data_IF_332653125320
#
_entry.id   IF_332653125320
#
_cell.length_a   1.000
_cell.length_b   1.000
_cell.length_c   1.000
_cell.angle_alpha   90.00
_cell.angle_beta   90.00
_cell.angle_gamma   90.00
#
_symmetry.space_group_name_H-M   'P 1'
#
loop_
_entity.id
_entity.type
_entity.pdbx_description
1 polymer ?
#
# COMPACT_ATOMS: atom_id res chain seq x y z
N UNK A 1 -36.85 -75.70 1.22
CA UNK A 1 -35.40 -74.14 1.37
C UNK A 1 -35.59 -73.54 0.72
N UNK A 2 -36.24 -72.04 0.72
CA UNK A 2 -36.27 -71.81 -0.09
C UNK A 2 -36.63 -69.60 1.38
N UNK A 3 -35.68 -69.52 1.96
CA UNK A 3 -36.66 -68.95 3.26
C UNK A 3 -35.02 -67.66 3.44
N UNK A 4 -33.97 -68.17 3.26
CA UNK A 4 -32.61 -68.10 3.87
C UNK A 4 -32.40 -66.81 2.50
N UNK A 5 -32.63 -66.51 2.04
CA UNK A 5 -32.21 -65.19 1.08
C UNK A 5 -32.57 -63.86 0.92
N UNK A 6 -33.60 -63.94 2.01
CA UNK A 6 -34.44 -62.56 2.22
C UNK A 6 -34.00 -61.95 3.22
N UNK A 7 -32.91 -62.71 4.35
CA UNK A 7 -32.08 -61.99 5.47
C UNK A 7 -31.37 -61.42 5.41
N UNK A 8 -30.16 -61.58 4.25
CA UNK A 8 -29.30 -60.70 4.40
C UNK A 8 -29.89 -59.34 3.57
N UNK A 9 -30.77 -59.63 2.89
CA UNK A 9 -31.36 -58.09 2.15
C UNK A 9 -32.19 -56.99 3.39
N UNK A 10 -32.41 -57.65 4.24
CA UNK A 10 -33.15 -56.74 5.66
C UNK A 10 -32.27 -56.23 5.93
N UNK A 11 -31.08 -56.65 6.26
CA UNK A 11 -29.82 -56.17 7.34
C UNK A 11 -28.89 -54.62 6.53
N UNK A 12 -29.38 -54.85 5.20
CA UNK A 12 -29.01 -53.11 4.60
C UNK A 12 -29.69 -51.87 4.39
N UNK A 13 -31.02 -52.31 5.17
CA UNK A 13 -31.78 -50.85 4.45
C UNK A 13 -31.97 -50.60 6.39
N UNK A 14 -30.97 -50.51 7.48
CA UNK A 14 -30.67 -50.50 8.65
C UNK A 14 -29.23 -49.53 8.80
N UNK A 15 -29.11 -48.87 8.16
CA UNK A 15 -28.14 -47.90 8.01
C UNK A 15 -28.14 -46.81 7.13
N UNK A 16 -29.15 -45.82 8.04
CA UNK A 16 -28.55 -44.50 8.25
C UNK A 16 -29.84 -43.48 9.01
N UNK A 17 -28.88 -43.89 10.40
CA UNK A 17 -29.22 -42.76 11.43
C UNK A 17 -28.65 -41.98 11.86
N UNK A 18 -28.11 -41.40 10.30
CA UNK A 18 -26.85 -39.94 10.64
C UNK A 18 -28.10 -38.52 11.23
N UNK A 19 -27.85 -38.13 12.17
CA UNK A 19 -28.08 -36.98 12.28
C UNK A 19 -29.47 -36.45 12.61
N UNK A 20 -30.29 -37.32 13.43
CA UNK A 20 -31.80 -36.99 14.13
C UNK A 20 -31.54 -36.16 15.23
N UNK A 21 -30.45 -35.23 15.61
CA UNK A 21 -30.72 -34.35 16.18
C UNK A 21 -31.73 -33.62 16.07
N UNK A 22 -32.86 -32.80 16.69
CA UNK A 22 -34.00 -32.14 16.58
C UNK A 22 -32.97 -30.67 16.23
N UNK A 23 -33.07 -30.16 15.08
CA UNK A 23 -32.76 -28.83 14.50
C UNK A 23 -33.02 -27.71 15.38
N UNK A 24 -34.22 -27.61 16.35
CA UNK A 24 -34.93 -27.02 16.64
C UNK A 24 -33.82 -26.75 18.74
N UNK A 25 -33.59 -27.66 18.77
CA UNK A 25 -32.65 -28.39 20.27
C UNK A 25 -31.28 -27.29 19.86
N UNK A 26 -30.68 -27.55 18.19
CA UNK A 26 -29.49 -26.98 17.45
C UNK A 26 -29.66 -25.56 18.26
N UNK A 27 -30.65 -25.07 16.85
CA UNK A 27 -30.81 -23.43 17.04
C UNK A 27 -31.18 -22.94 18.52
N UNK A 28 -31.92 -23.58 19.48
CA UNK A 28 -32.32 -23.08 20.46
C UNK A 28 -30.59 -23.06 21.81
N UNK A 29 -29.80 -24.00 21.22
CA UNK A 29 -28.29 -23.43 21.97
C UNK A 29 -27.43 -22.49 21.17
N UNK A 30 -27.75 -22.37 19.89
CA UNK A 30 -26.25 -21.61 19.43
C UNK A 30 -27.37 -19.99 19.43
N UNK A 31 -28.44 -19.42 19.80
CA UNK A 31 -29.60 -18.66 20.10
C UNK A 31 -28.88 -17.84 21.52
N UNK A 32 -28.82 -19.11 22.49
CA UNK A 32 -28.18 -18.99 24.24
C UNK A 32 -26.28 -18.61 23.78
N UNK A 33 -26.02 -19.43 22.97
CA UNK A 33 -24.49 -18.96 23.01
C UNK A 33 -24.34 -17.75 22.60
N UNK A 34 -25.17 -17.32 21.27
CA UNK A 34 -24.80 -16.13 20.45
C UNK A 34 -25.77 -14.98 21.50
N UNK A 35 -26.70 -14.82 22.52
CA UNK A 35 -27.10 -14.01 23.13
C UNK A 35 -26.04 -13.76 24.19
N UNK A 36 -25.45 -14.44 24.68
CA UNK A 36 -24.21 -13.70 25.82
C UNK A 36 -23.23 -13.41 25.49
N UNK A 37 -23.41 -13.11 23.56
CA UNK A 37 -22.14 -11.89 23.21
C UNK A 37 -22.58 -10.51 22.43
N UNK A 38 -23.81 -9.99 23.60
CA UNK A 38 -24.33 -8.46 23.28
C UNK A 38 -23.35 -7.73 23.73
N UNK A 39 -21.74 -7.33 22.96
CA UNK A 39 -21.61 -6.06 23.68
C UNK A 39 -22.14 -4.72 23.51
N UNK A 40 -22.26 -4.42 24.59
CA UNK A 40 -23.03 -3.53 25.22
C UNK A 40 -22.52 -2.00 24.82
N UNK A 41 -22.77 -1.17 23.70
CA UNK A 41 -22.13 -0.45 22.88
C UNK A 41 -22.14 0.83 24.08
N UNK A 42 -20.94 1.44 23.64
CA UNK A 42 -20.50 2.73 24.41
C UNK A 42 -21.57 3.74 23.85
N UNK A 43 -22.05 4.60 25.08
CA UNK A 43 -22.94 5.18 24.82
C UNK A 43 -22.63 6.60 24.12
N UNK A 44 -23.47 6.41 23.02
CA UNK A 44 -23.08 7.56 21.57
C UNK A 44 -22.87 9.02 22.28
N UNK A 45 -21.34 9.29 22.09
CA UNK A 45 -20.91 10.67 22.80
C UNK A 45 -21.71 12.06 21.56
N UNK A 46 -22.74 12.77 22.53
CA UNK A 46 -23.24 13.97 21.71
C UNK A 46 -22.68 14.50 21.46
N UNK A 47 -22.00 14.70 20.38
CA UNK A 47 -20.83 15.84 19.75
C UNK A 47 -21.95 16.86 19.49
N UNK A 48 -21.43 18.15 19.96
CA UNK A 48 -22.15 19.29 20.27
C UNK A 48 -20.71 20.09 19.21
N UNK A 49 -21.84 20.02 17.74
CA UNK A 49 -21.12 21.19 17.18
C UNK A 49 -21.39 22.62 17.06
N UNK A 50 -20.24 23.03 17.34
CA UNK A 50 -20.12 24.55 17.26
C UNK A 50 -20.32 25.15 15.84
N UNK A 51 -21.16 26.13 15.52
CA UNK A 51 -21.12 27.08 14.13
C UNK A 51 -19.62 28.00 14.07
N UNK A 52 -18.98 27.32 12.69
CA UNK A 52 -18.08 28.24 12.47
C UNK A 52 -18.21 29.33 12.25
N UNK A 53 -17.66 30.49 12.97
CA UNK A 53 -18.12 32.33 12.69
C UNK A 53 -17.13 33.16 12.59
N UNK A 54 -16.00 31.89 11.72
CA UNK A 54 -14.94 33.32 11.37
C UNK A 54 -14.74 33.47 9.84
N UNK A 55 -15.79 33.92 9.48
CA UNK A 55 -16.12 34.46 7.89
C UNK A 55 -15.10 35.26 7.45
N UNK A 56 -14.87 36.41 8.15
CA UNK A 56 -13.93 37.22 8.02
C UNK A 56 -12.40 37.07 8.69
N UNK A 57 -11.65 35.85 8.90
CA UNK A 57 -10.62 35.40 9.40
C UNK A 57 -9.85 34.66 8.04
N UNK A 58 -8.77 35.34 7.97
CA UNK A 58 -8.08 34.44 6.82
C UNK A 58 -8.44 33.21 6.98
N UNK A 59 -8.48 32.34 5.36
CA UNK A 59 -8.98 31.38 4.86
C UNK A 59 -7.81 30.08 5.19
N UNK A 60 -7.61 29.67 6.05
CA UNK A 60 -6.19 28.20 5.96
C UNK A 60 -5.49 27.95 4.92
N UNK A 61 -6.37 27.66 3.51
CA UNK A 61 -5.71 27.42 2.82
C UNK A 61 -5.44 28.48 1.75
N UNK A 62 -5.35 29.96 1.90
CA UNK A 62 -5.60 31.37 1.04
C UNK A 62 -3.62 31.34 1.62
N UNK A 63 -2.83 30.83 0.46
CA UNK A 63 -1.47 32.03 0.50
C UNK A 63 -1.82 33.50 1.08
N UNK A 64 -0.41 33.38 2.27
CA UNK A 64 -0.08 34.81 2.21
C UNK A 64 0.03 35.64 0.86
N UNK A 65 -0.36 37.44 0.94
CA UNK A 65 0.51 38.51 -0.01
C UNK A 65 1.54 38.36 0.01
N UNK A 66 2.63 38.21 0.99
CA UNK A 66 3.68 37.79 1.01
C UNK A 66 4.37 36.64 0.35
N UNK A 67 3.58 35.83 0.43
CA UNK A 67 4.21 34.51 -0.43
C UNK A 67 3.74 33.93 -1.76
N UNK A 68 2.84 34.90 -2.08
CA UNK A 68 2.37 35.24 -3.85
C UNK A 68 3.34 36.40 -4.36
N UNK A 69 3.73 37.28 -3.35
CA UNK A 69 4.80 38.30 -3.80
C UNK A 69 6.36 37.25 -3.98
N UNK A 70 6.29 36.80 -2.85
CA UNK A 70 7.79 36.02 -3.34
C UNK A 70 7.63 34.76 -4.63
N UNK A 71 6.86 34.06 -4.37
CA UNK A 71 6.59 33.36 -5.52
C UNK A 71 6.71 33.84 -7.33
N UNK A 72 6.20 35.37 -7.07
CA UNK A 72 5.77 35.72 -8.17
C UNK A 72 7.28 36.51 -8.70
N UNK A 73 8.60 36.88 -7.30
CA UNK A 73 9.70 36.68 -8.01
C UNK A 73 10.62 35.80 -8.32
N UNK A 74 9.96 34.73 -7.18
CA UNK A 74 11.28 33.19 -7.33
C UNK A 74 10.86 32.78 -8.74
N UNK A 75 9.83 32.85 -10.06
CA UNK A 75 9.64 32.43 -10.94
C UNK A 75 11.28 32.85 -11.57
N UNK A 76 11.87 32.58 -11.17
CA UNK A 76 13.38 33.26 -11.85
C UNK A 76 13.30 32.28 -12.68
N UNK A 77 13.71 33.02 -13.88
CA UNK A 77 14.05 32.17 -15.07
C UNK A 77 15.57 31.16 -15.31
N UNK A 78 15.79 30.90 -14.12
CA UNK A 78 16.92 30.37 -13.68
C UNK A 78 16.72 28.95 -12.92
N UNK A 79 15.80 28.64 -12.50
CA UNK A 79 15.68 27.33 -11.97
C UNK A 79 16.25 25.74 -12.27
N UNK A 80 16.72 25.13 -12.45
CA UNK A 80 16.56 23.94 -12.79
C UNK A 80 15.64 22.78 -12.53
N UNK A 81 15.03 22.78 -13.75
CA UNK A 81 14.09 21.74 -13.84
C UNK A 81 14.10 20.31 -14.16
N UNK A 82 13.37 19.25 -13.30
CA UNK A 82 14.01 17.60 -13.73
C UNK A 82 13.12 17.57 -15.17
N UNK A 83 14.16 16.86 -16.03
CA UNK A 83 13.33 16.32 -17.20
C UNK A 83 12.58 14.81 -16.85
N UNK A 84 11.35 15.04 -17.50
CA UNK A 84 10.48 13.79 -17.43
C UNK A 84 10.96 12.66 -18.07
N UNK A 85 10.92 11.30 -17.20
CA UNK A 85 11.74 10.01 -18.00
C UNK A 85 10.59 9.05 -18.25
N UNK A 86 10.46 8.53 -19.34
CA UNK A 86 9.25 6.90 -19.29
C UNK A 86 10.13 6.26 -18.86
N UNK A 87 10.49 5.41 -17.31
CA UNK A 87 10.70 4.83 -16.85
C UNK A 87 9.58 3.42 -16.24
N UNK A 88 9.51 2.54 -16.48
CA UNK A 88 8.24 1.53 -15.61
C UNK A 88 8.58 1.84 -14.10
N UNK A 89 9.84 1.98 -13.67
CA UNK A 89 9.85 2.59 -12.37
C UNK A 89 9.72 3.92 -11.78
N UNK A 90 9.23 5.00 -12.71
CA UNK A 90 9.19 6.13 -12.11
C UNK A 90 7.51 6.14 -11.45
N UNK A 91 6.69 5.60 -12.09
CA UNK A 91 5.24 5.63 -11.72
C UNK A 91 5.22 5.19 -10.18
N UNK A 92 5.85 4.68 -9.09
CA UNK A 92 6.25 4.02 -8.13
C UNK A 92 7.03 5.06 -7.15
N UNK A 93 6.57 5.45 -5.87
CA UNK A 93 7.34 6.48 -4.69
C UNK A 93 8.82 5.26 -4.83
N UNK A 94 9.73 6.01 -4.75
CA UNK A 94 11.41 4.60 -3.83
C UNK A 94 10.94 3.98 -3.14
N UNK A 95 9.93 4.75 -1.56
CA UNK A 95 9.44 3.92 -0.57
C UNK A 95 9.24 2.68 -0.74
N UNK A 96 8.58 2.56 -1.87
CA UNK A 96 7.56 1.34 -2.25
C UNK A 96 8.89 0.23 -3.21
N UNK A 97 9.87 0.76 -4.12
CA UNK A 97 10.77 -0.36 -4.33
C UNK A 97 11.85 -0.65 -3.36
N UNK A 98 11.88 -2.25 -3.82
CA UNK A 98 12.78 -2.72 -2.98
C UNK A 98 14.10 -3.43 -3.76
N UNK A 99 15.35 -3.09 -3.47
CA UNK A 99 16.48 -3.68 -3.82
C UNK A 99 16.58 -5.07 -3.63
N UNK A 100 16.06 -6.00 -4.55
CA UNK A 100 16.22 -7.63 -4.43
C UNK A 100 17.93 -8.37 -4.83
N UNK A 101 18.90 -7.37 -5.54
CA UNK A 101 20.02 -8.06 -5.54
C UNK A 101 20.91 -7.23 -6.30
N UNK A 102 22.36 -7.42 -6.29
CA UNK A 102 23.28 -6.45 -7.14
C UNK A 102 23.95 -7.85 -8.27
N UNK A 103 24.03 -7.30 -9.44
CA UNK A 103 24.42 -8.10 -10.73
C UNK A 103 25.87 -7.74 -10.87
N UNK A 104 26.59 -8.27 -11.08
CA UNK A 104 28.13 -7.80 -11.71
C UNK A 104 28.30 -8.62 -12.84
N UNK A 105 28.49 -7.92 -14.19
CA UNK A 105 29.05 -8.76 -15.42
C UNK A 105 30.10 -7.61 -16.25
N UNK A 106 31.73 -7.91 -16.47
CA UNK A 106 32.33 -7.42 -16.95
C UNK A 106 32.80 -6.06 -16.35
N UNK A 107 32.58 -5.90 -15.51
CA UNK A 107 33.33 -4.77 -13.84
C UNK A 107 31.90 -3.64 -13.87
N UNK A 108 30.48 -4.15 -14.43
CA UNK A 108 29.70 -3.11 -14.53
C UNK A 108 28.70 -3.37 -13.61
N UNK A 109 28.00 -3.13 -12.78
CA UNK A 109 26.97 -3.49 -11.80
C UNK A 109 25.77 -2.79 -11.63
N UNK A 110 24.88 -3.60 -11.93
CA UNK A 110 23.45 -3.69 -11.77
C UNK A 110 22.60 -3.93 -11.29
N UNK A 111 21.28 -3.47 -10.75
CA UNK A 111 20.61 -3.37 -9.27
C UNK A 111 19.48 -4.10 -10.00
N UNK A 112 18.77 -5.28 -9.50
CA UNK A 112 17.56 -5.83 -9.67
C UNK A 112 16.61 -5.17 -8.43
N UNK A 113 15.31 -4.20 -8.58
CA UNK A 113 14.19 -3.55 -8.22
C UNK A 113 13.40 -4.16 -8.67
N UNK A 114 12.82 -4.75 -7.52
CA UNK A 114 11.28 -5.04 -7.46
C UNK A 114 10.21 -4.10 -7.18
N UNK A 115 9.38 -3.70 -8.09
CA UNK A 115 7.78 -3.12 -7.88
C UNK A 115 7.37 -3.52 -7.28
N UNK A 116 6.22 -2.80 -6.81
CA UNK A 116 5.10 -2.71 -5.83
C UNK A 116 3.71 -4.74 -6.39
N UNK A 117 4.20 -4.57 -7.94
CA UNK A 117 3.27 -5.48 -8.66
C UNK A 117 4.27 -6.83 -8.72
N UNK A 118 5.13 -6.91 -8.07
CA UNK A 118 6.35 -8.07 -8.15
C UNK A 118 7.16 -8.49 -9.36
N UNK A 119 7.37 -7.06 -10.31
CA UNK A 119 8.07 -7.40 -11.40
C UNK A 119 9.13 -7.04 -10.79
N UNK A 120 10.51 -7.19 -11.68
CA UNK A 120 11.84 -7.44 -11.23
C UNK A 120 12.44 -6.56 -12.55
N UNK A 121 13.37 -5.07 -11.97
CA UNK A 121 13.52 -4.76 -13.51
C UNK A 121 15.15 -4.72 -12.86
N UNK A 122 15.80 -4.94 -14.01
CA UNK A 122 17.14 -4.27 -13.67
C UNK A 122 17.69 -2.70 -13.92
N UNK A 123 18.09 -2.37 -12.90
CA UNK A 123 18.92 -0.41 -13.24
C UNK A 123 20.38 -0.23 -13.41
N UNK A 124 20.93 0.14 -14.20
CA UNK A 124 22.06 0.96 -13.88
C UNK A 124 22.08 2.16 -13.71
N UNK A 125 23.47 2.45 -13.14
CA UNK A 125 23.98 3.56 -12.97
C UNK A 125 23.56 4.67 -14.31
N UNK A 126 22.89 6.17 -13.64
CA UNK A 126 22.42 6.85 -15.05
C UNK A 126 20.57 6.49 -14.98
N UNK A 127 19.74 4.97 -15.09
CA UNK A 127 18.91 4.71 -15.38
C UNK A 127 17.87 5.47 -13.88
N UNK A 128 16.39 5.76 -14.22
CA UNK A 128 15.58 6.58 -13.79
C UNK A 128 14.74 5.77 -13.02
N UNK A 129 13.98 6.14 -11.55
CA UNK A 129 13.28 5.50 -10.92
C UNK A 129 12.47 6.31 -9.53
N UNK A 130 11.28 5.89 -9.46
CA UNK A 130 11.08 7.07 -8.36
C UNK A 130 10.07 7.88 -8.75
N UNK A 131 8.80 8.79 -8.55
CA UNK A 131 7.56 9.67 -8.27
C UNK A 131 8.67 10.48 -8.23
N UNK A 132 9.68 11.15 -7.97
CA UNK A 132 10.75 12.25 -7.56
C UNK A 132 11.59 12.37 -8.54
N UNK A 133 11.23 11.97 -9.91
CA UNK A 133 12.76 12.14 -11.06
C UNK A 133 14.17 11.17 -10.68
N UNK A 134 13.53 10.47 -9.33
CA UNK A 134 15.31 10.09 -9.13
C UNK A 134 15.77 8.89 -10.21
N UNK A 135 17.45 9.32 -10.22
CA UNK A 135 18.32 9.01 -10.93
C UNK A 135 19.17 8.23 -10.25
N UNK A 136 19.52 7.24 -10.42
CA UNK A 136 20.88 6.15 -10.02
C UNK A 136 21.83 6.49 -10.00
N UNK A 137 22.31 6.85 -9.22
CA UNK A 137 23.91 7.84 -8.97
C UNK A 137 25.12 6.78 -8.78
N UNK A 138 25.00 5.54 -8.28
CA UNK A 138 26.19 4.90 -7.83
C UNK A 138 25.07 3.77 -7.75
N UNK A 139 25.71 2.04 -8.12
CA UNK A 139 25.72 0.91 -7.71
C UNK A 139 25.98 -0.16 -7.01
N UNK A 140 26.35 -0.13 -5.64
CA UNK A 140 27.22 -0.65 -5.08
C UNK A 140 26.77 -2.54 -4.26
N UNK A 141 27.88 -2.75 -3.72
CA UNK A 141 27.67 -4.43 -3.78
C UNK A 141 26.15 -4.97 -2.84
N UNK A 142 25.81 -3.85 -2.42
CA UNK A 142 24.50 -4.02 -1.14
C UNK A 142 23.72 -3.08 -0.95
N UNK A 143 23.94 -1.99 -1.67
CA UNK A 143 23.00 -0.93 -2.06
C UNK A 143 23.18 -0.07 -2.96
N UNK A 144 22.09 0.99 -3.69
CA UNK A 144 22.21 1.96 -4.88
C UNK A 144 22.07 3.58 -3.70
N UNK A 145 22.43 4.31 -4.69
CA UNK A 145 22.28 5.63 -4.35
C UNK A 145 20.87 6.39 -5.64
N UNK A 146 20.37 7.02 -5.16
CA UNK A 146 19.26 7.47 -5.98
C UNK A 146 18.83 9.17 -5.79
N UNK A 147 19.21 9.89 -6.62
CA UNK A 147 19.53 11.43 -6.80
C UNK A 147 18.06 11.70 -6.50
N UNK A 148 17.22 12.27 -6.34
CA UNK A 148 15.60 12.61 -6.34
C UNK A 148 15.82 14.42 -6.60
N UNK A 149 14.37 14.74 -7.44
CA UNK A 149 14.16 16.14 -7.01
C UNK A 149 13.23 15.94 -6.39
N UNK A 150 13.22 17.05 -5.37
CA UNK A 150 11.66 17.59 -4.61
C UNK A 150 12.18 18.67 -5.06
N UNK A 151 10.40 19.27 -5.17
CA UNK A 151 10.30 20.37 -5.11
C UNK A 151 10.08 21.50 -4.00
N UNK A 152 10.62 22.35 -4.05
CA UNK A 152 10.84 23.32 -2.79
C UNK A 152 9.24 24.31 -2.59
N UNK A 153 8.56 24.11 -3.35
CA UNK A 153 7.07 24.42 -3.10
C UNK A 153 7.17 26.06 -3.87
N UNK A 154 8.43 26.95 -3.81
CA UNK A 154 8.48 27.86 -4.76
C UNK A 154 8.96 27.89 -6.50
N UNK A 155 8.49 26.84 -7.09
CA UNK A 155 8.88 26.75 -8.09
C UNK A 155 10.79 26.07 -8.59
N UNK A 156 11.08 26.10 -7.77
CA UNK A 156 12.76 25.35 -8.00
C UNK A 156 12.45 24.06 -7.22
N UNK A 157 13.47 23.11 -7.84
CA UNK A 157 14.08 22.02 -7.48
C UNK A 157 15.12 21.86 -6.54
N UNK A 158 15.12 21.04 -5.27
CA UNK A 158 16.22 20.67 -4.54
C UNK A 158 16.61 19.24 -4.86
N UNK A 159 17.94 18.68 -5.10
CA UNK A 159 18.30 17.49 -5.34
C UNK A 159 18.65 16.99 -3.68
N UNK A 160 18.27 15.77 -3.80
CA UNK A 160 18.23 14.93 -2.56
C UNK A 160 18.75 13.27 -2.91
N UNK A 161 19.35 12.96 -2.16
CA UNK A 161 20.41 11.59 -2.75
C UNK A 161 19.67 10.95 -1.24
N UNK A 162 19.46 9.85 -1.89
CA UNK A 162 18.72 8.62 -0.96
C UNK A 162 19.38 7.24 -0.95
N UNK A 163 19.81 6.93 -0.17
CA UNK A 163 20.13 5.32 0.13
C UNK A 163 19.17 4.42 -0.30
N UNK A 164 19.11 3.48 -0.65
CA UNK A 164 18.09 2.03 -1.34
C UNK A 164 19.23 0.64 -0.87
N UNK A 165 19.09 0.22 0.56
CA UNK A 165 19.65 -0.70 0.82
C UNK A 165 19.06 -2.40 0.47
N UNK A 166 20.08 -3.58 -0.08
CA UNK A 166 19.48 -4.77 0.35
C UNK A 166 18.44 -4.98 1.15
N UNK A 167 17.29 -5.33 0.53
CA UNK A 167 16.11 -6.24 1.87
C UNK A 167 15.86 -7.86 1.39
#
# INVERSE_FOLDING_TARGET
MKVNWLLPLIALVSGCKANQAPLEEYLAQLKREVEVEVYELAPVIDVQSSQYTSHQIRQPFELPQAALSINQQKLAKDCWQPKRNASQLATFPLSQLRLKGVMSRGGSKSALIEAPTGHLVQVNSGSYLGLNHGKVTKVADDYLFVREAIADGLGCWQLRETKLALK
#
